data_IF_025059292953
#
_entry.id   IF_025059292953
#
_cell.length_a   1.000
_cell.length_b   1.000
_cell.length_c   1.000
_cell.angle_alpha   90.00
_cell.angle_beta   90.00
_cell.angle_gamma   90.00
#
_symmetry.space_group_name_H-M   'P 1'
#
loop_
_entity.id
_entity.type
_entity.pdbx_description
1 polymer ?
#
# COMPACT_ATOMS: atom_id res chain seq x y z
N UNK A 1 -30.20 15.88 -16.90
CA UNK A 1 -30.31 17.03 -15.63
C UNK A 1 -30.56 15.56 -14.10
N UNK A 2 -29.48 15.34 -13.59
CA UNK A 2 -29.59 14.05 -12.90
C UNK A 2 -29.09 14.80 -11.33
N UNK A 3 -30.23 15.21 -10.64
CA UNK A 3 -30.88 15.76 -9.53
C UNK A 3 -29.87 14.47 -8.21
N UNK A 4 -29.17 15.38 -7.86
CA UNK A 4 -27.72 15.22 -6.75
C UNK A 4 -28.38 15.09 -5.80
N UNK A 5 -29.35 14.12 -4.69
CA UNK A 5 -29.35 14.32 -3.53
C UNK A 5 -28.32 14.44 -2.61
N UNK A 6 -28.43 15.36 -1.59
CA UNK A 6 -27.78 16.12 -0.42
C UNK A 6 -28.56 15.54 0.58
N UNK A 7 -28.35 14.29 1.08
CA UNK A 7 -28.60 13.93 2.26
C UNK A 7 -27.18 15.00 3.40
N UNK A 8 -28.20 16.01 3.91
CA UNK A 8 -28.05 16.31 4.92
C UNK A 8 -28.20 16.08 5.94
N UNK A 9 -27.17 15.20 6.85
CA UNK A 9 -27.24 14.72 8.27
C UNK A 9 -27.30 16.04 9.05
N UNK A 10 -27.96 16.35 9.85
CA UNK A 10 -28.44 17.89 10.60
C UNK A 10 -27.87 16.52 11.77
N UNK A 11 -27.78 16.73 12.90
CA UNK A 11 -26.96 15.97 14.13
C UNK A 11 -27.73 17.38 14.48
N UNK A 12 -28.32 17.33 15.01
CA UNK A 12 -29.17 17.85 16.31
C UNK A 12 -28.81 18.23 17.42
N UNK A 13 -27.66 18.60 17.82
CA UNK A 13 -27.20 18.12 19.51
C UNK A 13 -27.90 18.80 20.05
N UNK A 14 -28.81 18.77 21.13
CA UNK A 14 -29.88 19.31 22.23
C UNK A 14 -28.94 18.20 23.18
N UNK A 15 -28.36 19.22 24.31
CA UNK A 15 -27.99 18.66 25.69
C UNK A 15 -29.31 18.40 26.37
N UNK A 16 -28.78 16.66 26.35
CA UNK A 16 -29.14 16.07 27.39
C UNK A 16 -28.39 14.92 27.69
N UNK A 17 -28.46 14.70 28.70
CA UNK A 17 -27.38 13.23 29.04
C UNK A 17 -28.07 11.57 28.38
N UNK A 18 -28.19 11.68 26.99
CA UNK A 18 -27.88 10.22 26.61
C UNK A 18 -26.52 9.84 26.22
N UNK A 19 -26.19 8.70 26.64
CA UNK A 19 -25.07 8.21 26.37
C UNK A 19 -25.75 7.54 24.91
N UNK A 20 -25.32 9.17 23.70
CA UNK A 20 -25.52 8.80 22.09
C UNK A 20 -24.28 8.21 22.27
N UNK A 21 -24.06 6.79 21.34
CA UNK A 21 -23.04 6.12 20.44
C UNK A 21 -23.27 6.59 18.79
N UNK A 22 -22.14 6.78 18.26
CA UNK A 22 -21.98 7.12 17.01
C UNK A 22 -22.47 5.27 16.58
N UNK A 23 -23.04 5.07 15.68
CA UNK A 23 -23.03 4.11 14.64
C UNK A 23 -22.40 4.24 13.55
N UNK A 24 -21.57 3.51 13.52
CA UNK A 24 -20.20 4.22 12.00
C UNK A 24 -20.37 2.65 11.31
N UNK A 25 -21.10 2.36 10.13
CA UNK A 25 -20.21 1.35 9.43
C UNK A 25 -18.92 1.18 9.25
N UNK A 26 -18.76 0.20 9.23
CA UNK A 26 -16.61 0.30 9.29
C UNK A 26 -16.72 -0.84 8.14
N UNK A 27 -17.91 -1.66 8.04
CA UNK A 27 -17.52 -2.60 7.45
C UNK A 27 -17.02 -3.22 5.88
N UNK A 28 -17.13 -2.02 5.29
CA UNK A 28 -16.42 -1.88 3.73
C UNK A 28 -15.58 -0.80 3.98
N UNK A 29 -14.80 0.02 5.37
CA UNK A 29 -13.86 0.81 5.45
C UNK A 29 -12.68 0.51 5.99
N UNK A 30 -12.86 -0.76 7.12
CA UNK A 30 -11.75 -1.55 7.37
C UNK A 30 -10.69 -2.12 6.23
N UNK A 31 -9.38 -2.19 5.75
CA UNK A 31 -9.09 -3.29 5.10
C UNK A 31 -7.83 -3.76 5.61
N UNK A 32 -8.21 -5.21 5.58
CA UNK A 32 -7.22 -6.12 6.21
C UNK A 32 -5.96 -6.31 5.22
N UNK A 33 -4.73 -5.97 5.57
CA UNK A 33 -3.71 -6.05 4.51
C UNK A 33 -3.27 -7.51 4.29
N UNK A 34 -3.15 -7.79 3.14
CA UNK A 34 -2.34 -9.48 2.72
C UNK A 34 -1.02 -9.23 3.02
N UNK A 35 -0.34 -10.42 3.38
CA UNK A 35 0.79 -11.24 4.21
C UNK A 35 1.28 -12.28 3.09
N UNK A 36 2.79 -11.43 3.07
CA UNK A 36 3.99 -12.11 2.19
C UNK A 36 5.14 -12.95 3.40
N UNK A 37 4.86 -14.49 3.00
CA UNK A 37 6.60 -14.70 3.64
C UNK A 37 7.24 -14.49 2.74
N UNK A 38 8.69 -14.12 3.07
CA UNK A 38 9.69 -14.18 1.97
C UNK A 38 10.69 -14.57 2.56
N UNK A 39 11.08 -15.95 1.69
CA UNK A 39 12.22 -16.73 1.89
C UNK A 39 13.90 -16.20 1.83
N UNK A 40 14.53 -16.85 2.59
CA UNK A 40 15.98 -16.61 2.70
C UNK A 40 16.59 -16.97 1.36
N UNK A 41 17.35 -16.79 0.35
CA UNK A 41 18.28 -17.74 -1.16
C UNK A 41 18.94 -18.47 -0.51
N UNK A 42 19.37 -19.37 -0.79
CA UNK A 42 20.00 -20.47 -0.89
C UNK A 42 21.14 -20.41 -1.63
N UNK A 43 20.93 -19.67 -2.76
CA UNK A 43 21.62 -19.11 -4.35
C UNK A 43 21.70 -17.96 -4.34
N UNK A 44 23.23 -17.52 -5.55
CA UNK A 44 22.70 -16.30 -5.95
C UNK A 44 21.97 -16.15 -6.74
N UNK A 45 20.82 -14.75 -6.79
CA UNK A 45 20.21 -14.77 -8.26
C UNK A 45 20.40 -14.07 -8.84
N UNK A 46 20.73 -14.41 -10.08
CA UNK A 46 20.90 -13.40 -10.88
C UNK A 46 19.82 -12.92 -11.94
N UNK A 47 20.11 -11.04 -11.47
CA UNK A 47 19.07 -10.52 -12.03
C UNK A 47 19.00 -9.88 -13.60
N UNK A 48 18.12 -11.22 -14.39
CA UNK A 48 17.99 -10.60 -15.71
C UNK A 48 16.56 -10.77 -16.27
N UNK A 49 15.57 -10.73 -15.78
CA UNK A 49 14.40 -10.52 -15.94
C UNK A 49 13.51 -12.14 -15.92
N UNK A 50 14.36 -13.09 -15.47
CA UNK A 50 13.62 -14.17 -15.26
C UNK A 50 13.45 -14.91 -14.30
N UNK A 51 12.83 -16.14 -14.13
CA UNK A 51 12.43 -16.84 -13.21
C UNK A 51 13.24 -18.06 -13.06
N UNK A 52 14.43 -18.18 -13.71
CA UNK A 52 15.24 -19.33 -14.05
C UNK A 52 15.77 -19.79 -12.56
N UNK A 53 16.14 -19.21 -11.80
CA UNK A 53 16.70 -19.93 -10.66
C UNK A 53 16.01 -20.96 -9.34
N UNK A 54 16.44 -21.86 -9.02
CA UNK A 54 15.63 -22.70 -8.20
C UNK A 54 14.93 -22.25 -6.99
N UNK A 55 15.85 -21.30 -6.92
CA UNK A 55 14.62 -20.57 -5.61
C UNK A 55 13.42 -20.01 -6.27
N UNK A 56 13.86 -19.37 -7.20
CA UNK A 56 12.47 -18.45 -7.83
C UNK A 56 11.43 -19.69 -7.74
N UNK A 57 11.46 -20.96 -8.35
CA UNK A 57 10.69 -22.06 -8.28
C UNK A 57 10.21 -22.10 -6.90
N UNK A 58 10.53 -22.45 -5.66
CA UNK A 58 10.19 -22.51 -4.42
C UNK A 58 9.48 -20.95 -3.66
N UNK A 59 9.55 -20.22 -4.22
CA UNK A 59 9.07 -18.82 -4.06
C UNK A 59 7.42 -18.71 -4.63
N UNK A 60 6.73 -18.60 -3.26
CA UNK A 60 5.50 -18.59 -4.00
C UNK A 60 4.72 -17.39 -4.44
N UNK A 61 3.97 -17.22 -5.96
CA UNK A 61 3.11 -16.00 -6.16
C UNK A 61 1.75 -15.34 -4.89
N UNK A 62 2.54 -14.57 -4.81
CA UNK A 62 0.78 -13.80 -4.42
C UNK A 62 -0.29 -13.88 -5.32
N UNK A 63 -1.63 -13.86 -4.54
CA UNK A 63 -2.18 -13.78 -5.28
C UNK A 63 -2.41 -13.11 -6.60
N UNK A 64 -3.49 -12.73 -7.42
CA UNK A 64 -3.45 -12.38 -8.50
C UNK A 64 -3.96 -10.29 -7.90
N UNK A 65 -3.25 -9.61 -8.59
CA UNK A 65 -3.81 -8.04 -8.26
C UNK A 65 -5.09 -8.04 -8.28
N UNK A 66 -5.87 -7.29 -7.53
CA UNK A 66 -7.32 -6.50 -8.13
C UNK A 66 -7.55 -5.05 -8.03
N UNK A 67 -8.68 -4.83 -8.61
CA UNK A 67 -8.58 -3.02 -8.55
C UNK A 67 -8.24 -2.68 -6.84
N UNK A 68 -7.99 -1.66 -7.06
CA UNK A 68 -7.32 -0.50 -5.84
C UNK A 68 -8.08 -0.31 -4.47
N UNK A 69 -9.50 0.06 -5.54
CA UNK A 69 -10.74 0.02 -4.46
C UNK A 69 -11.31 -1.57 -3.71
N UNK A 70 -10.85 -2.32 -4.42
CA UNK A 70 -11.56 -3.31 -4.13
C UNK A 70 -12.31 -4.53 -5.09
N UNK A 71 -12.98 -5.39 -5.00
CA UNK A 71 -14.02 -5.64 -5.18
C UNK A 71 -14.10 -5.71 -7.25
N UNK A 72 -13.08 -5.18 -8.04
CA UNK A 72 -13.14 -5.80 -9.39
C UNK A 72 -11.88 -6.55 -9.28
N UNK A 73 -12.16 -7.65 -10.44
CA UNK A 73 -11.21 -8.31 -11.20
C UNK A 73 -10.42 -7.52 -12.42
N UNK A 74 -9.13 -7.90 -12.37
CA UNK A 74 -8.62 -6.71 -13.97
C UNK A 74 -8.59 -7.70 -14.97
N UNK A 75 -8.48 -6.94 -16.29
CA UNK A 75 -8.76 -7.57 -17.35
C UNK A 75 -6.95 -8.52 -17.48
N UNK A 76 -6.41 -7.94 -17.21
CA UNK A 76 -5.10 -8.47 -17.16
C UNK A 76 -4.10 -8.41 -16.02
N UNK A 77 -3.97 -9.96 -16.05
CA UNK A 77 -3.17 -10.47 -14.64
C UNK A 77 -2.19 -10.25 -14.42
N UNK A 78 -1.55 -9.88 -13.27
CA UNK A 78 -0.66 -9.06 -12.30
C UNK A 78 -0.25 -10.22 -11.35
N UNK A 79 0.71 -10.61 -11.04
CA UNK A 79 1.27 -11.67 -9.04
C UNK A 79 2.99 -10.91 -9.79
N UNK A 80 3.30 -11.39 -8.35
CA UNK A 80 4.18 -11.40 -7.70
C UNK A 80 5.04 -12.55 -6.67
N UNK A 81 6.49 -12.79 -7.15
CA UNK A 81 6.86 -13.55 -5.77
C UNK A 81 8.18 -12.77 -5.10
N UNK A 82 8.42 -12.90 -4.15
CA UNK A 82 9.61 -12.09 -3.74
C UNK A 82 10.81 -13.21 -3.09
N UNK A 83 11.77 -13.03 -2.74
CA UNK A 83 13.32 -13.51 -1.72
C UNK A 83 13.14 -12.60 -1.64
N UNK A 84 14.51 -13.21 -0.90
CA UNK A 84 15.40 -12.00 -0.12
C UNK A 84 17.20 -12.92 0.32
N UNK A 85 18.18 -12.09 0.51
CA UNK A 85 19.22 -12.75 1.24
C UNK A 85 19.94 -11.26 2.18
N UNK A 86 21.04 -11.45 2.41
CA UNK A 86 21.69 -10.90 3.67
C UNK A 86 22.05 -9.13 2.91
N UNK A 87 21.83 -9.07 1.64
CA UNK A 87 22.17 -8.05 1.22
C UNK A 87 20.53 -7.44 0.55
N UNK A 88 19.92 -8.22 -0.12
CA UNK A 88 18.92 -7.51 -0.80
C UNK A 88 17.12 -8.21 -0.61
N UNK A 89 16.51 -7.57 -0.86
CA UNK A 89 14.95 -7.93 -1.23
C UNK A 89 15.15 -8.12 -2.63
N UNK A 90 14.82 -9.58 -3.40
CA UNK A 90 14.18 -9.58 -4.63
C UNK A 90 12.79 -9.85 -4.86
N UNK A 91 12.63 -8.80 -5.71
CA UNK A 91 10.97 -9.15 -5.95
C UNK A 91 10.83 -9.65 -8.03
N UNK A 92 10.50 -10.57 -8.33
CA UNK A 92 9.25 -10.63 -9.35
C UNK A 92 8.29 -10.48 -9.57
N UNK A 93 8.41 -9.82 -10.85
CA UNK A 93 6.76 -9.72 -11.41
C UNK A 93 6.05 -10.09 -12.71
N UNK A 94 5.19 -10.86 -12.49
CA UNK A 94 4.82 -10.92 -13.68
C UNK A 94 3.79 -10.32 -14.35
N UNK A 95 3.60 -9.78 -15.31
CA UNK A 95 2.58 -9.08 -15.95
C UNK A 95 1.91 -9.37 -17.30
N UNK A 96 0.93 -9.76 -17.54
CA UNK A 96 0.57 -10.11 -18.62
C UNK A 96 -0.19 -8.91 -19.42
N UNK A 97 -0.13 -8.96 -20.50
CA UNK A 97 -0.30 -7.65 -21.23
C UNK A 97 -0.35 -7.75 -22.83
N UNK A 98 -1.69 -7.64 -23.53
CA UNK A 98 -1.71 -8.04 -24.47
C UNK A 98 -0.99 -6.96 -25.56
N UNK A 99 -0.58 -5.65 -25.22
CA UNK A 99 0.04 -4.42 -26.08
C UNK A 99 1.16 -4.16 -25.18
N UNK A 100 2.22 -4.16 -25.23
CA UNK A 100 3.68 -3.65 -24.45
C UNK A 100 4.23 -2.45 -25.04
N UNK A 101 4.08 -1.69 -24.62
CA UNK A 101 4.55 0.05 -24.90
C UNK A 101 5.28 0.49 -23.56
N UNK A 102 6.07 0.75 -24.37
CA UNK A 102 7.27 1.95 -23.25
C UNK A 102 7.53 3.10 -24.28
N UNK A 103 7.74 4.09 -23.89
CA UNK A 103 8.72 5.35 -24.47
C UNK A 103 9.36 6.14 -23.83
N UNK A 104 9.39 5.93 -22.55
CA UNK A 104 10.18 6.85 -21.28
C UNK A 104 11.55 6.06 -21.16
N UNK A 105 12.46 6.37 -21.68
CA UNK A 105 13.33 5.94 -21.53
C UNK A 105 14.82 6.82 -20.06
N UNK A 106 14.51 8.00 -20.19
CA UNK A 106 15.11 8.53 -19.20
C UNK A 106 15.23 7.97 -17.98
N UNK A 107 15.83 7.98 -17.16
CA UNK A 107 15.48 7.16 -15.24
C UNK A 107 14.97 8.26 -14.98
N UNK A 108 14.16 8.42 -13.39
CA UNK A 108 13.98 9.71 -13.13
C UNK A 108 12.54 10.35 -13.75
N UNK A 109 12.34 10.09 -14.84
CA UNK A 109 11.23 10.40 -15.70
C UNK A 109 9.49 9.99 -15.13
N UNK A 110 8.76 11.17 -14.73
CA UNK A 110 7.40 10.34 -14.40
C UNK A 110 6.88 9.39 -15.32
N UNK A 111 7.34 8.06 -14.79
CA UNK A 111 7.14 6.82 -15.41
C UNK A 111 5.30 6.12 -15.64
N UNK A 112 4.75 6.47 -14.48
CA UNK A 112 3.17 6.58 -14.88
C UNK A 112 2.52 6.81 -15.66
N UNK A 113 3.28 7.77 -16.54
CA UNK A 113 2.59 8.18 -17.90
C UNK A 113 2.82 6.60 -19.16
N UNK A 114 3.38 5.46 -18.90
CA UNK A 114 3.38 4.56 -19.00
C UNK A 114 2.63 3.40 -18.81
N UNK A 115 2.21 2.48 -18.90
CA UNK A 115 2.29 1.38 -18.27
C UNK A 115 3.18 1.07 -17.54
N UNK A 116 3.23 0.86 -16.02
CA UNK A 116 4.77 0.20 -15.34
C UNK A 116 4.07 -0.82 -14.17
N UNK A 117 5.38 -0.87 -13.29
CA UNK A 117 5.00 -1.88 -12.25
C UNK A 117 5.62 -1.05 -11.14
N UNK A 118 5.12 -0.57 -10.04
CA UNK A 118 5.59 0.14 -9.06
C UNK A 118 5.55 -0.62 -7.52
N UNK A 119 6.47 -0.31 -6.82
CA UNK A 119 7.00 -0.92 -5.19
C UNK A 119 6.36 -0.26 -4.53
N UNK A 120 6.08 -0.39 -3.57
CA UNK A 120 6.08 0.82 -2.34
C UNK A 120 6.26 -0.10 -1.13
N UNK A 121 7.39 0.40 -0.21
CA UNK A 121 7.99 -0.23 0.70
C UNK A 121 8.16 1.00 1.53
N UNK A 122 7.44 0.44 3.27
CA UNK A 122 8.33 1.08 4.26
C UNK A 122 8.53 -0.17 5.32
N UNK A 123 9.76 0.07 5.94
CA UNK A 123 10.25 -0.49 7.17
C UNK A 123 9.91 -0.36 8.77
N UNK A 124 9.03 0.55 8.43
CA UNK A 124 8.95 1.00 9.64
C UNK A 124 7.69 0.24 10.58
N UNK A 125 7.63 0.58 12.15
CA UNK A 125 6.51 -0.07 12.41
C UNK A 125 5.25 1.24 12.50
N UNK A 126 5.41 2.20 11.93
CA UNK A 126 4.67 3.26 11.62
C UNK A 126 4.40 3.34 9.88
N UNK A 127 3.39 4.21 9.78
CA UNK A 127 3.10 4.50 8.29
C UNK A 127 3.39 6.00 7.62
N UNK A 128 4.83 6.65 7.89
CA UNK A 128 5.65 7.38 7.38
C UNK A 128 7.15 6.93 6.77
N UNK A 129 7.59 7.87 6.07
CA UNK A 129 9.08 7.70 5.87
C UNK A 129 8.99 6.33 5.07
N UNK A 130 8.71 6.73 3.64
CA UNK A 130 8.39 5.59 3.06
C UNK A 130 8.61 5.72 1.68
N UNK A 131 9.36 4.43 0.72
CA UNK A 131 10.52 4.45 -0.34
C UNK A 131 8.99 4.18 -1.27
N UNK A 132 9.65 4.47 -2.96
CA UNK A 132 8.33 3.88 -4.24
C UNK A 132 9.50 4.13 -5.15
N UNK A 133 9.17 2.77 -6.42
CA UNK A 133 10.33 2.42 -7.34
C UNK A 133 9.24 2.51 -8.20
N UNK A 134 8.99 2.92 -9.35
CA UNK A 134 8.50 2.56 -10.55
C UNK A 134 9.51 2.48 -11.35
N UNK A 135 8.93 1.39 -12.64
CA UNK A 135 9.70 0.63 -13.64
C UNK A 135 8.68 0.12 -14.67
N UNK A 136 8.75 0.47 -16.41
CA UNK A 136 8.35 0.66 -17.57
C UNK A 136 9.02 -1.00 -17.94
N UNK A 137 7.97 -1.22 -19.19
CA UNK A 137 8.49 -2.24 -19.86
C UNK A 137 9.81 -2.17 -20.55
N UNK A 138 10.57 -0.84 -20.70
CA UNK A 138 12.17 -0.70 -21.00
C UNK A 138 13.16 -0.72 -20.43
N UNK A 139 12.68 -1.12 -19.12
CA UNK A 139 13.35 -1.26 -17.55
C UNK A 139 14.03 0.11 -16.68
N UNK A 140 13.09 1.32 -17.83
CA UNK A 140 13.72 2.84 -16.74
C UNK A 140 13.04 2.82 -15.53
N UNK A 141 14.09 2.97 -14.70
CA UNK A 141 13.11 2.89 -13.03
C UNK A 141 13.67 4.43 -12.91
N UNK A 142 12.04 4.84 -11.90
CA UNK A 142 12.05 5.89 -10.95
C UNK A 142 11.74 5.34 -9.38
N UNK A 143 12.78 6.37 -8.45
CA UNK A 143 12.76 6.09 -7.23
C UNK A 143 12.20 7.49 -6.40
N UNK A 144 11.54 7.47 -5.51
CA UNK A 144 11.13 8.33 -4.75
C UNK A 144 10.80 8.42 -3.33
N UNK A 145 11.44 9.08 -2.59
CA UNK A 145 10.83 8.67 -0.88
C UNK A 145 9.36 9.77 -0.44
N UNK A 146 9.00 9.34 0.30
CA UNK A 146 7.95 10.33 1.13
C UNK A 146 8.00 10.09 2.31
N UNK A 147 7.97 11.17 2.89
CA UNK A 147 8.10 11.87 4.28
C UNK A 147 7.04 11.29 5.58
N UNK A 148 5.79 11.36 4.48
CA UNK A 148 4.24 10.89 4.97
C UNK A 148 3.32 11.12 3.60
N UNK A 149 2.05 10.52 3.87
CA UNK A 149 1.06 10.19 3.08
C UNK A 149 0.83 11.77 2.73
N UNK A 150 0.14 12.06 1.41
CA UNK A 150 0.42 13.32 0.94
C UNK A 150 -1.27 13.89 1.59
N UNK A 151 -2.46 12.84 1.78
CA UNK A 151 -3.59 13.16 2.98
C UNK A 151 -2.90 13.76 4.10
N UNK A 152 -1.95 13.92 4.75
CA UNK A 152 -1.49 14.42 5.90
C UNK A 152 -0.13 15.16 5.44
N UNK A 153 -0.69 15.88 4.17
CA UNK A 153 0.75 17.16 3.72
C UNK A 153 2.13 16.78 4.02
N UNK A 154 2.06 15.58 3.16
CA UNK A 154 3.76 14.47 2.88
C UNK A 154 4.01 15.28 2.00
N UNK A 155 5.53 15.24 0.97
CA UNK A 155 5.87 15.47 -0.22
C UNK A 155 6.73 14.65 -0.19
N UNK A 156 6.96 14.38 -1.83
CA UNK A 156 8.09 13.30 -2.33
C UNK A 156 9.30 14.06 -2.25
N UNK A 157 10.11 13.53 -2.62
CA UNK A 157 11.72 13.74 -2.45
C UNK A 157 11.93 12.47 -3.84
N UNK A 158 11.82 12.99 -5.16
CA UNK A 158 12.63 12.31 -6.10
C UNK A 158 14.22 12.77 -6.29
N UNK A 159 14.90 13.30 -5.58
CA UNK A 159 16.27 13.53 -5.43
C UNK A 159 16.97 12.39 -4.46
N UNK A 160 15.94 11.28 -3.63
CA UNK A 160 16.13 9.59 -3.25
C UNK A 160 16.40 8.68 -4.39
N UNK A 161 17.64 8.35 -4.02
CA UNK A 161 18.14 7.75 -5.30
C UNK A 161 18.97 5.88 -3.93
N UNK A 162 18.24 5.03 -4.72
CA UNK A 162 18.44 3.59 -4.00
C UNK A 162 19.86 2.92 -4.43
N UNK A 163 20.90 3.39 -4.14
CA UNK A 163 22.20 3.04 -4.21
C UNK A 163 22.31 1.62 -4.36
N UNK A 164 22.86 1.48 -5.98
CA UNK A 164 23.20 -0.21 -5.87
C UNK A 164 21.96 -1.29 -6.39
N UNK A 165 20.66 -0.35 -6.34
CA UNK A 165 19.30 -1.37 -6.80
C UNK A 165 19.92 -2.05 -8.44
N UNK A 166 19.68 -2.85 -8.49
CA UNK A 166 19.36 -3.45 -9.72
C UNK A 166 17.87 -4.18 -10.28
N UNK A 167 17.76 -3.76 -11.89
CA UNK A 167 16.41 -4.04 -12.55
C UNK A 167 17.06 -4.89 -13.66
N UNK A 168 16.00 -5.91 -14.38
CA UNK A 168 15.76 -6.22 -15.43
C UNK A 168 14.36 -6.51 -16.25
N UNK A 169 14.17 -6.73 -16.98
CA UNK A 169 12.94 -6.46 -17.76
C UNK A 169 13.02 -7.93 -18.77
N UNK A 170 12.20 -9.05 -18.62
CA UNK A 170 12.34 -9.84 -19.96
C UNK A 170 10.93 -9.69 -20.49
N UNK A 171 10.65 -10.13 -22.03
CA UNK A 171 9.59 -9.72 -22.94
C UNK A 171 9.19 -11.03 -23.70
N UNK A 172 8.15 -11.46 -23.19
CA UNK A 172 7.45 -12.60 -24.46
C UNK A 172 6.26 -12.13 -24.87
N UNK A 173 6.74 -11.06 -26.53
CA UNK A 173 6.35 -10.18 -27.07
C UNK A 173 6.94 -9.48 -27.61
N UNK A 174 6.49 -8.73 -28.62
CA UNK A 174 7.25 -7.49 -29.04
C UNK A 174 6.92 -5.95 -28.76
N UNK A 175 7.72 -5.09 -28.06
CA UNK A 175 7.45 -4.29 -27.36
C UNK A 175 7.29 -2.35 -28.97
N UNK A 176 6.08 -1.83 -28.43
CA UNK A 176 5.95 -1.13 -29.42
C UNK A 176 5.47 -1.47 -30.74
N UNK A 177 4.82 -2.27 -30.53
CA UNK A 177 3.98 -3.38 -31.63
C UNK A 177 2.72 -3.40 -31.73
N UNK A 178 1.64 -2.06 -32.17
CA UNK A 178 0.60 -2.43 -32.28
C UNK A 178 -0.30 -3.42 -33.19
N UNK A 179 0.56 -4.41 -34.17
CA UNK A 179 -0.07 -5.38 -35.10
C UNK A 179 -0.04 -6.62 -34.76
N UNK A 180 0.55 -7.51 -33.43
CA UNK A 180 0.31 -8.16 -32.63
C UNK A 180 -0.42 -7.88 -31.70
N UNK A 181 -0.38 -9.82 -30.82
CA UNK A 181 -0.94 -9.66 -29.67
C UNK A 181 0.27 -9.82 -28.31
N UNK A 182 1.01 -9.60 -27.96
CA UNK A 182 1.45 -10.07 -26.64
C UNK A 182 1.43 -10.67 -25.48
N UNK A 183 1.97 -11.72 -25.06
CA UNK A 183 1.39 -12.20 -24.02
C UNK A 183 2.11 -11.69 -22.39
N UNK A 184 3.13 -11.28 -22.09
CA UNK A 184 3.89 -11.07 -20.89
C UNK A 184 4.87 -10.35 -20.94
N UNK A 185 5.21 -9.38 -20.03
CA UNK A 185 6.50 -9.00 -19.73
C UNK A 185 7.04 -9.10 -18.13
N UNK A 186 7.89 -9.24 -17.88
CA UNK A 186 8.17 -9.69 -16.08
C UNK A 186 9.19 -8.19 -15.73
N UNK A 187 9.57 -8.23 -14.32
CA UNK A 187 10.16 -7.39 -14.24
C UNK A 187 10.75 -7.84 -12.69
N UNK A 188 12.23 -7.98 -12.67
CA UNK A 188 13.29 -8.40 -11.42
C UNK A 188 14.00 -7.45 -11.11
N UNK A 189 13.56 -7.29 -9.56
CA UNK A 189 14.63 -6.16 -9.10
C UNK A 189 15.32 -6.67 -7.94
N UNK A 190 16.41 -6.39 -7.60
CA UNK A 190 17.22 -6.50 -6.31
C UNK A 190 17.43 -5.06 -5.43
N UNK A 191 16.48 -5.00 -4.63
CA UNK A 191 16.76 -4.23 -3.53
C UNK A 191 17.52 -4.29 -2.57
N UNK A 192 18.93 -3.32 -2.55
CA UNK A 192 19.46 -3.05 -1.32
C UNK A 192 18.79 -3.05 0.11
N UNK A 193 18.98 -4.01 1.13
CA UNK A 193 17.80 -3.89 2.21
C UNK A 193 19.17 -2.77 3.05
N UNK A 194 20.12 -2.24 2.86
CA UNK A 194 20.73 -1.53 3.59
C UNK A 194 20.16 0.00 3.50
N UNK A 195 19.62 0.62 1.94
CA UNK A 195 18.97 2.02 1.55
C UNK A 195 17.51 1.66 2.34
N UNK A 196 17.11 0.64 2.20
CA UNK A 196 15.54 0.40 2.88
C UNK A 196 15.42 0.65 3.92
N UNK A 197 16.50 0.00 4.89
CA UNK A 197 16.43 0.27 6.14
C UNK A 197 16.68 1.74 6.67
N UNK A 198 17.57 2.08 5.93
CA UNK A 198 17.59 3.84 6.39
C UNK A 198 16.71 4.28 6.47
N UNK A 199 15.56 4.51 5.57
CA UNK A 199 13.97 4.80 6.27
C UNK A 199 13.26 4.86 7.51
N UNK A 200 14.01 3.94 8.11
CA UNK A 200 13.68 3.89 9.53
C UNK A 200 14.77 4.85 10.52
N UNK A 201 15.72 5.20 10.33
CA UNK A 201 17.02 5.86 10.55
C UNK A 201 18.00 5.54 10.18
N UNK A 202 18.26 7.40 9.07
CA UNK A 202 19.78 7.28 8.32
C UNK A 202 20.54 7.02 8.80
N UNK A 203 21.01 7.03 10.28
CA UNK A 203 22.08 6.30 10.64
C UNK A 203 22.14 5.09 11.16
N UNK A 204 21.01 3.87 10.95
CA UNK A 204 21.18 2.68 11.06
C UNK A 204 21.94 1.69 10.48
N UNK A 205 22.57 1.16 11.33
CA UNK A 205 23.58 0.22 10.49
C UNK A 205 23.01 -1.29 10.93
N UNK A 206 21.86 -1.33 11.45
CA UNK A 206 20.80 -2.38 11.69
C UNK A 206 21.08 -3.23 10.18
N UNK A 207 21.23 -4.55 10.49
CA UNK A 207 20.78 -5.55 8.82
C UNK A 207 19.71 -5.99 9.73
N UNK A 208 18.83 -5.87 8.01
CA UNK A 208 17.06 -6.71 7.88
C UNK A 208 17.42 -8.58 8.34
N UNK A 209 16.80 -8.76 9.17
CA UNK A 209 16.85 -10.13 9.93
C UNK A 209 15.59 -10.80 9.44
N UNK A 210 15.86 -12.35 9.89
CA UNK A 210 14.58 -12.93 10.13
C UNK A 210 13.58 -12.97 11.56
N UNK A 211 12.16 -12.40 11.06
CA UNK A 211 11.32 -12.09 12.02
C UNK A 211 11.38 -10.93 12.04
N UNK A 212 11.52 -10.15 11.16
CA UNK A 212 11.80 -8.44 10.35
C UNK A 212 10.19 -8.72 10.09
N UNK A 213 9.45 -7.32 9.74
CA UNK A 213 8.33 -7.05 9.48
C UNK A 213 8.00 -5.56 8.66
N UNK A 214 8.12 -6.04 7.46
CA UNK A 214 8.05 -4.45 6.83
C UNK A 214 6.32 -4.47 6.18
N UNK A 215 5.75 -3.29 5.90
CA UNK A 215 4.98 -2.86 4.83
C UNK A 215 4.99 -2.77 3.88
N UNK A 216 4.82 -3.80 2.54
CA UNK A 216 4.69 -3.61 1.79
C UNK A 216 3.70 -3.35 0.64
N UNK A 217 4.01 -2.81 -0.27
CA UNK A 217 2.46 -3.15 -1.77
C UNK A 217 3.07 -2.84 -3.14
N UNK A 218 2.22 -3.00 -4.32
CA UNK A 218 2.53 -3.08 -5.79
C UNK A 218 1.35 -2.51 -6.07
N UNK A 219 1.55 -2.02 -7.29
CA UNK A 219 0.67 -1.10 -8.13
C UNK A 219 1.04 -1.60 -9.63
N UNK A 220 0.00 -2.08 -10.52
CA UNK A 220 0.38 -1.82 -12.01
C UNK A 220 -0.51 -0.56 -12.45
N UNK A 221 0.18 0.45 -13.09
CA UNK A 221 -0.31 1.21 -13.54
C UNK A 221 -0.79 1.10 -14.80
N UNK A 222 -2.38 1.18 -15.25
CA UNK A 222 -2.34 0.80 -16.60
C UNK A 222 -3.43 1.68 -17.39
N UNK A 223 -3.14 1.87 -18.45
CA UNK A 223 -3.15 3.36 -19.75
C UNK A 223 -4.14 2.22 -20.53
N UNK A 224 -5.43 2.73 -21.28
CA UNK A 224 -5.86 2.10 -22.42
C UNK A 224 -5.02 3.02 -23.39
N UNK A 225 -4.68 2.84 -24.63
CA UNK A 225 -3.82 3.51 -25.82
C UNK A 225 -4.71 3.52 -26.62
N UNK A 226 -4.33 4.62 -27.84
CA UNK A 226 -4.62 4.74 -28.72
C UNK A 226 -3.21 4.58 -29.45
N UNK A 227 -3.52 4.23 -30.88
CA UNK A 227 -2.85 4.49 -32.05
C UNK A 227 -2.85 5.72 -33.37
N UNK A 228 -2.01 6.86 -32.80
CA UNK A 228 -2.20 8.23 -33.89
C UNK A 228 -0.73 7.94 -34.38
N UNK A 229 -0.68 8.32 -35.88
CA UNK A 229 0.69 8.18 -36.27
C UNK A 229 2.04 7.91 -36.02
N UNK A 230 1.58 6.15 -36.02
CA UNK A 230 2.25 5.22 -36.10
C UNK A 230 3.51 5.21 -34.35
N UNK A 231 2.28 5.69 -33.39
CA UNK A 231 2.56 6.02 -32.42
C UNK A 231 1.82 5.65 -31.33
N UNK A 232 2.22 4.62 -29.91
CA UNK A 232 1.07 4.66 -29.01
C UNK A 232 0.77 5.85 -28.51
N UNK A 233 -0.65 6.84 -27.76
CA UNK A 233 -0.54 7.53 -27.13
C UNK A 233 -1.84 6.91 -26.10
N UNK A 234 -1.71 7.70 -24.54
CA UNK A 234 -2.39 7.55 -23.96
C UNK A 234 -4.01 7.40 -24.54
N UNK A 235 -4.79 6.89 -24.13
CA UNK A 235 -6.43 6.80 -25.35
C UNK A 235 -7.29 8.35 -24.72
N UNK A 236 -7.92 8.80 -25.47
CA UNK A 236 -8.59 10.00 -25.25
C UNK A 236 -10.01 9.74 -25.88
N UNK A 237 -10.86 10.17 -25.14
CA UNK A 237 -12.23 10.41 -25.44
C UNK A 237 -12.50 11.86 -25.46
N UNK A 238 -13.44 12.76 -26.45
CA UNK A 238 -13.83 14.14 -26.35
C UNK A 238 -12.26 14.64 -25.95
N UNK A 239 -11.24 14.30 -26.20
CA UNK A 239 -10.33 15.28 -26.37
C UNK A 239 -9.54 15.55 -24.66
N UNK A 240 -10.21 13.93 -24.15
CA UNK A 240 -9.67 14.25 -22.59
C UNK A 240 -9.08 12.82 -22.44
N UNK A 241 -7.93 12.19 -22.18
CA UNK A 241 -7.39 11.36 -21.47
C UNK A 241 -7.79 10.63 -20.61
N UNK A 242 -8.35 9.32 -20.70
CA UNK A 242 -9.03 8.58 -20.24
C UNK A 242 -8.71 7.98 -18.71
N UNK A 243 -9.18 8.25 -17.57
CA UNK A 243 -8.44 8.05 -16.20
C UNK A 243 -7.40 6.40 -16.47
N UNK A 244 -6.44 6.21 -15.98
CA UNK A 244 -5.97 5.31 -15.65
C UNK A 244 -6.79 4.14 -14.93
N UNK A 245 -5.49 2.58 -14.96
CA UNK A 245 -6.60 2.03 -13.43
C UNK A 245 -5.04 1.98 -12.99
N UNK A 246 -5.60 1.56 -11.86
CA UNK A 246 -4.57 1.17 -10.57
C UNK A 246 -4.75 -0.42 -9.97
N UNK A 247 -4.14 -1.36 -10.52
CA UNK A 247 -4.22 -2.63 -10.00
C UNK A 247 -3.16 -3.25 -9.28
N UNK A 248 -3.70 -3.40 -7.75
CA UNK A 248 -2.61 -3.88 -6.89
C UNK A 248 -2.83 -5.13 -5.78
N UNK A 249 -1.74 -5.44 -5.39
CA UNK A 249 -2.01 -6.55 -4.30
C UNK A 249 -2.41 -6.60 -3.36
N UNK A 250 -3.04 -5.39 -2.41
CA UNK A 250 -3.57 -5.19 -1.38
C UNK A 250 -4.15 -3.88 -1.54
N UNK A 251 -5.45 -4.24 -1.40
CA UNK A 251 -6.76 -2.90 -1.83
C UNK A 251 -6.35 -2.05 -0.84
N UNK A 252 -6.79 -0.44 -1.50
CA UNK A 252 -6.36 0.43 -0.50
C UNK A 252 -7.78 0.84 0.03
N UNK A 253 -8.85 0.17 -1.37
CA UNK A 253 -10.42 1.53 -0.93
C UNK A 253 -10.40 2.51 -1.00
N UNK A 254 -9.54 3.03 -2.04
CA UNK A 254 -10.04 4.08 -2.66
C UNK A 254 -8.44 4.32 -3.40
N UNK A 255 -9.05 5.11 -5.06
CA UNK A 255 -7.95 5.25 -6.06
C UNK A 255 -6.69 6.31 -5.45
N UNK A 256 -5.53 5.64 -4.64
CA UNK A 256 -4.95 6.45 -3.78
C UNK A 256 -3.85 4.99 -2.94
N UNK A 257 -2.57 4.86 -3.93
CA UNK A 257 -1.14 4.25 -3.47
C UNK A 257 -0.99 4.96 -1.79
N UNK A 258 -0.80 6.04 -2.27
CA UNK A 258 -0.50 6.41 -0.93
C UNK A 258 -1.29 6.00 0.59
N UNK A 259 -2.09 5.39 1.04
CA UNK A 259 -2.38 4.67 2.55
C UNK A 259 -1.65 3.49 2.74
N UNK A 260 -0.23 3.92 3.33
CA UNK A 260 0.32 2.63 4.30
C UNK A 260 0.17 1.98 4.35
N UNK A 261 -0.87 2.52 5.79
CA UNK A 261 -1.72 1.64 6.51
C UNK A 261 -2.12 0.34 5.63
N UNK A 262 -2.58 0.45 4.84
CA UNK A 262 -3.46 -0.51 3.99
C UNK A 262 -2.43 -1.45 3.15
N UNK A 263 -1.20 -1.17 2.87
CA UNK A 263 0.09 -2.24 2.63
C UNK A 263 -0.02 -3.37 3.63
N UNK A 264 0.40 -4.22 2.36
CA UNK A 264 0.78 -5.55 3.15
C UNK A 264 1.64 -5.92 3.48
N UNK A 265 1.67 -6.82 4.84
CA UNK A 265 2.51 -7.09 5.52
C UNK A 265 4.14 -8.02 4.85
N UNK A 266 5.33 -7.55 4.87
CA UNK A 266 6.39 -8.36 4.32
C UNK A 266 6.59 -8.87 5.43
N UNK A 267 7.06 -10.54 5.76
CA UNK A 267 7.48 -11.40 6.79
C UNK A 267 8.82 -12.07 6.20
N UNK A 268 10.11 -10.96 6.88
CA UNK A 268 10.91 -12.15 6.78
C UNK A 268 11.56 -13.45 7.66
N UNK A 269 12.16 -14.37 6.49
CA UNK A 269 12.10 -15.83 6.99
C UNK A 269 13.47 -16.68 6.52
N UNK A 270 13.91 -16.96 7.23
CA UNK A 270 15.31 -17.75 7.43
C UNK A 270 15.31 -19.12 6.72
N UNK A 271 13.74 -19.36 6.28
CA UNK A 271 13.55 -20.85 6.11
C UNK A 271 13.56 -21.98 6.92
N UNK A 272 13.61 -22.02 8.58
CA UNK A 272 13.51 -22.21 9.64
C UNK A 272 11.93 -22.51 10.22
N UNK A 273 11.48 -24.00 10.12
CA UNK A 273 10.28 -24.31 10.47
C UNK A 273 9.48 -23.95 11.62
N UNK A 274 10.57 -23.21 12.37
CA UNK A 274 9.63 -22.60 13.96
C UNK A 274 9.36 -20.86 13.98
N UNK A 275 9.86 -20.54 12.53
CA UNK A 275 8.71 -18.93 12.41
C UNK A 275 7.53 -18.63 12.62
N UNK A 276 7.06 -18.69 14.05
CA UNK A 276 5.73 -18.29 14.04
C UNK A 276 4.88 -16.55 13.49
N UNK A 277 4.50 -17.18 12.69
CA UNK A 277 3.86 -15.32 12.36
C UNK A 277 3.84 -14.34 12.90
N UNK A 278 4.44 -13.20 13.48
CA UNK A 278 4.29 -12.67 14.42
C UNK A 278 3.85 -11.24 13.97
N UNK A 279 2.80 -10.55 13.78
CA UNK A 279 2.75 -8.53 13.00
C UNK A 279 3.16 -7.77 13.90
N UNK A 280 4.09 -8.06 15.27
CA UNK A 280 4.10 -7.10 16.12
C UNK A 280 2.74 -6.14 16.20
N UNK A 281 1.83 -6.49 16.09
CA UNK A 281 0.37 -5.39 16.24
C UNK A 281 -0.53 -6.55 16.18
N UNK A 282 -1.83 -6.29 16.85
CA UNK A 282 -2.65 -6.58 16.44
C UNK A 282 -4.10 -5.50 15.01
N UNK A 283 -3.53 -6.63 14.34
CA UNK A 283 -4.14 -6.45 12.95
C UNK A 283 -5.65 -5.65 13.75
N UNK A 284 -6.45 -6.13 14.06
CA UNK A 284 -8.21 -5.84 14.01
C UNK A 284 -8.20 -4.19 14.41
N UNK A 285 -7.41 -4.15 15.88
CA UNK A 285 -7.39 -3.10 16.91
C UNK A 285 -6.80 -2.02 15.53
N UNK A 286 -5.59 -1.69 14.79
CA UNK A 286 -4.88 -1.36 14.35
C UNK A 286 -5.59 -0.78 12.55
N UNK A 287 -6.31 -1.13 12.45
CA UNK A 287 -7.10 -0.91 11.21
C UNK A 287 -8.03 -0.25 11.51
N UNK A 288 -9.19 -0.91 12.78
CA UNK A 288 -10.13 -0.13 12.91
C UNK A 288 -9.99 1.34 13.59
N UNK A 289 -9.08 1.53 14.10
CA UNK A 289 -8.18 2.60 14.47
C UNK A 289 -8.08 3.69 13.41
N UNK A 290 -7.24 3.26 12.40
CA UNK A 290 -7.03 4.01 10.51
C UNK A 290 -9.00 4.27 10.03
N UNK A 291 -9.32 3.18 10.17
CA UNK A 291 -10.58 3.76 9.42
C UNK A 291 -11.78 4.89 9.84
N UNK A 292 -11.68 4.56 11.47
CA UNK A 292 -12.39 5.55 12.09
C UNK A 292 -11.58 6.93 12.15
N UNK A 293 -10.08 7.10 11.82
CA UNK A 293 -9.27 8.09 11.98
C UNK A 293 -9.54 8.79 10.68
N UNK A 294 -9.66 8.11 9.22
CA UNK A 294 -9.76 8.41 8.39
C UNK A 294 -11.51 9.00 8.22
N UNK A 295 -12.35 8.97 8.76
CA UNK A 295 -13.57 9.14 8.47
C UNK A 295 -13.64 10.57 9.24
N UNK A 296 -12.47 10.69 10.13
CA UNK A 296 -13.05 12.11 11.20
C UNK A 296 -11.85 13.16 10.51
N UNK A 297 -10.33 12.25 9.51
CA UNK A 297 -9.34 13.44 9.13
C UNK A 297 -10.52 13.97 8.01
N UNK A 298 -11.19 12.96 6.84
CA UNK A 298 -11.20 13.36 5.69
C UNK A 298 -12.40 12.38 5.06
N UNK A 299 -13.14 11.73 6.17
CA UNK A 299 -14.31 11.65 5.66
C UNK A 299 -16.25 12.40 6.35
N UNK A 300 -17.08 11.20 6.45
CA UNK A 300 -18.11 12.23 7.33
C UNK A 300 -18.14 12.48 8.86
N UNK A 301 -17.49 12.30 9.60
CA UNK A 301 -16.84 12.62 10.79
C UNK A 301 -16.16 13.47 11.37
N UNK A 302 -16.07 14.51 10.49
CA UNK A 302 -14.86 15.89 10.44
C UNK A 302 -15.79 16.69 11.52
N UNK A 303 -16.66 16.77 11.41
CA UNK A 303 -17.40 17.80 12.72
C UNK A 303 -16.90 17.54 14.21
N UNK A 304 -16.69 16.06 14.43
CA UNK A 304 -16.18 15.71 15.55
C UNK A 304 -14.60 16.58 16.22
N UNK A 305 -13.50 16.98 14.93
CA UNK A 305 -13.04 17.86 15.56
C UNK A 305 -13.50 19.20 15.77
N UNK A 306 -14.34 19.79 15.76
CA UNK A 306 -15.06 21.11 16.27
C UNK A 306 -15.33 20.79 17.18
N UNK A 307 -15.33 19.95 17.92
CA UNK A 307 -16.11 19.48 19.41
C UNK A 307 -14.83 20.56 20.57
N UNK A 308 -15.86 20.72 21.66
CA UNK A 308 -15.07 21.66 22.55
C UNK A 308 -13.92 20.46 23.08
N UNK A 309 -12.84 20.77 23.63
CA UNK A 309 -11.55 20.33 24.16
C UNK A 309 -12.52 19.25 25.76
N UNK A 310 -12.13 17.96 25.78
CA UNK A 310 -12.73 16.93 26.61
C UNK A 310 -13.89 16.83 26.32
N UNK A 311 -14.36 16.72 25.25
CA UNK A 311 -15.24 15.91 24.67
C UNK A 311 -15.14 14.35 24.58
N UNK A 312 -16.12 13.76 24.45
CA UNK A 312 -15.78 12.37 24.68
C UNK A 312 -16.88 11.61 23.48
N UNK A 313 -16.72 10.79 22.89
CA UNK A 313 -18.00 9.90 21.84
C UNK A 313 -17.20 8.77 22.05
N UNK A 314 -18.76 7.74 22.49
CA UNK A 314 -18.31 6.36 21.98
C UNK A 314 -18.99 6.22 20.61
N UNK A 315 -18.36 5.16 19.89
CA UNK A 315 -18.79 4.16 18.94
C UNK A 315 -19.87 3.20 19.23
N UNK A 316 -20.69 2.58 18.28
CA UNK A 316 -21.03 1.50 18.88
C UNK A 316 -19.81 0.53 18.54
N UNK A 317 -19.77 -0.92 19.59
CA UNK A 317 -18.85 -1.70 19.04
C UNK A 317 -19.04 -2.48 17.77
N UNK A 318 -17.69 -2.96 16.95
CA UNK A 318 -17.92 -3.22 15.73
C UNK A 318 -17.16 -4.54 15.98
N UNK A 319 -17.46 -5.66 15.15
CA UNK A 319 -17.34 -6.88 14.88
C UNK A 319 -16.40 -6.75 13.80
N UNK A 320 -14.80 -7.70 14.12
CA UNK A 320 -14.14 -7.80 13.02
C UNK A 320 -13.47 -9.49 13.43
N UNK A 321 -13.42 -9.99 12.29
CA UNK A 321 -12.79 -11.61 12.22
C UNK A 321 -13.35 -12.19 13.20
N UNK A 322 -14.38 -11.90 13.83
CA UNK A 322 -15.31 -12.71 15.15
C UNK A 322 -14.55 -11.96 16.69
N UNK A 323 -13.96 -10.64 16.54
CA UNK A 323 -13.56 -10.15 17.67
C UNK A 323 -14.29 -8.96 18.08
N UNK A 324 -14.27 -8.75 18.73
CA UNK A 324 -15.80 -7.03 19.16
C UNK A 324 -14.40 -5.85 19.29
N UNK A 325 -14.90 -4.92 19.19
CA UNK A 325 -13.90 -3.73 19.18
C UNK A 325 -14.80 -2.77 19.66
N UNK A 326 -14.19 -2.26 20.81
CA UNK A 326 -14.36 -1.14 21.36
C UNK A 326 -13.84 0.24 21.01
N UNK A 327 -14.59 1.37 20.70
CA UNK A 327 -13.60 2.71 20.40
C UNK A 327 -14.50 4.06 20.92
N UNK A 328 -13.20 4.66 20.99
CA UNK A 328 -13.94 6.10 21.56
C UNK A 328 -12.81 7.10 21.23
N UNK A 329 -13.35 8.12 20.84
CA UNK A 329 -13.24 9.40 20.75
C UNK A 329 -12.85 10.55 21.74
N UNK A 330 -12.11 10.95 21.80
CA UNK A 330 -11.71 12.31 23.12
C UNK A 330 -10.79 13.39 22.01
N UNK A 331 -11.38 14.71 22.30
CA UNK A 331 -11.30 16.11 21.81
C UNK A 331 -10.12 16.07 23.02
N UNK A 332 -9.04 16.50 22.85
CA UNK A 332 -7.66 16.87 23.15
C UNK A 332 -7.77 18.38 22.83
N UNK A 333 -6.84 19.12 24.17
CA UNK A 333 -5.79 20.33 24.15
C UNK A 333 -5.38 20.74 22.25
N UNK A 334 -4.80 19.28 21.88
CA UNK A 334 -3.87 19.48 20.62
C UNK A 334 -4.66 18.96 19.18
N UNK A 335 -5.37 18.43 19.30
CA UNK A 335 -6.78 17.99 18.70
C UNK A 335 -7.45 16.72 19.03
N UNK A 336 -7.27 15.85 18.73
CA UNK A 336 -7.99 14.19 18.88
C UNK A 336 -7.07 12.95 19.28
N UNK A 337 -7.82 12.23 19.68
CA UNK A 337 -7.14 11.18 19.84
C UNK A 337 -8.38 10.00 20.32
N UNK A 338 -8.06 8.92 19.25
CA UNK A 338 -9.17 7.67 19.21
C UNK A 338 -8.80 6.45 20.04
N UNK A 339 -9.01 5.99 21.16
CA UNK A 339 -8.73 4.62 21.32
C UNK A 339 -9.83 3.69 21.12
N UNK A 340 -9.21 2.40 20.84
CA UNK A 340 -9.77 1.18 20.42
C UNK A 340 -9.23 0.02 21.32
N UNK A 341 -10.04 -1.08 21.63
CA UNK A 341 -9.45 -2.07 22.24
C UNK A 341 -11.10 -3.17 22.82
N UNK A 342 -10.36 -4.44 23.01
CA UNK A 342 -11.18 -5.46 23.09
C UNK A 342 -12.31 -5.16 25.10
N UNK A 343 -13.03 -6.40 24.63
CA UNK A 343 -13.72 -6.60 25.73
C UNK A 343 -12.74 -6.61 27.12
N UNK A 344 -12.33 -7.03 27.36
CA UNK A 344 -11.12 -7.98 28.18
C UNK A 344 -10.50 -6.70 28.61
N UNK A 345 -10.43 -5.70 27.61
CA UNK A 345 -9.55 -4.58 28.21
C UNK A 345 -7.85 -4.33 28.10
N UNK A 346 -7.55 -5.21 27.88
CA UNK A 346 -5.89 -5.91 28.31
C UNK A 346 -5.30 -5.10 27.67
N UNK A 347 -5.42 -5.31 26.12
CA UNK A 347 -5.40 -4.72 24.93
C UNK A 347 -5.79 -3.87 24.54
N UNK A 348 -5.25 -2.41 24.43
CA UNK A 348 -5.56 -1.24 24.06
C UNK A 348 -4.21 -0.22 23.19
N UNK A 349 -5.20 -0.48 22.40
CA UNK A 349 -4.32 0.34 21.53
C UNK A 349 -5.05 2.15 21.26
N UNK A 350 -4.20 3.26 20.62
CA UNK A 350 -4.66 4.67 20.14
C UNK A 350 -3.99 5.20 18.93
N UNK A 351 -4.98 6.30 18.62
CA UNK A 351 -4.42 6.79 17.19
C UNK A 351 -4.86 8.68 17.61
N UNK A 352 -3.68 9.52 17.26
CA UNK A 352 -3.91 10.55 17.79
C UNK A 352 -4.52 11.67 16.31
N UNK A 353 -4.18 12.77 15.75
CA UNK A 353 -4.25 13.56 14.74
C UNK A 353 -3.51 13.41 14.07
N UNK A 354 -2.22 13.14 14.25
CA UNK A 354 -1.46 12.81 13.48
C UNK A 354 -1.35 11.91 12.39
N UNK A 355 -2.12 10.95 13.49
CA UNK A 355 -2.57 9.39 12.08
C UNK A 355 -1.43 8.12 12.82
N UNK A 356 -0.25 8.71 13.75
CA UNK A 356 0.55 7.77 14.55
C UNK A 356 -0.46 6.71 15.93
N UNK A 357 -0.10 5.82 15.77
CA UNK A 357 -0.54 4.84 16.48
C UNK A 357 0.43 4.56 17.82
N UNK A 358 -0.46 4.60 18.84
CA UNK A 358 0.41 4.32 20.07
C UNK A 358 -0.25 3.14 20.29
N UNK A 359 0.60 2.12 20.79
CA UNK A 359 0.69 0.59 21.15
C UNK A 359 0.55 0.20 22.74
N UNK A 360 0.77 1.03 23.18
CA UNK A 360 0.50 0.90 24.80
C UNK A 360 0.02 -0.06 25.71
N UNK A 361 0.67 -1.36 25.95
CA UNK A 361 -0.14 -2.35 26.71
C UNK A 361 -0.52 -1.88 28.37
N UNK A 362 -1.19 -1.38 28.27
CA UNK A 362 -1.51 -1.42 29.96
C UNK A 362 -1.24 -2.93 30.98
N UNK A 363 -0.03 -3.03 31.07
CA UNK A 363 0.44 -3.92 32.15
C UNK A 363 -0.08 -3.90 33.70
#
# INVERSE_FOLDING_TARGET
MKNKFLIIFIISIFSCNSNNSIDLDLANKVIIPKTYVVYKTSNPIKIDGKEGESDWEKAIFSDDFIDIEGFKIPKQKTNVKMLWDDKYLYIFAKLYEEHIWGDLTERDAIIFNNNDFEVFINPNDHVFSYGEIEINALGTLWDLFLNKPYRLGGKSDSKWNITGIKSAVDINGTINNSNDIDNYWTVELAIPLNEISQLKDPYSTDNTKAGDLWRINFSRVNWDFEFIDGKYSRKKENGKILPEYNWVWSPQGKINMHIPENWGYLIFSDNSLKTQISYKTDIELEQTLYAIFREIRFGNLKELTNLKQGAKIEFKPEKLNDKTIFSTFYKTSNGFRIESKYKTGILKYSIDQSGLINKKSSF
#
